data_IF_948362334941
#
_entry.id   IF_948362334941
#
_cell.length_a   1.000
_cell.length_b   1.000
_cell.length_c   1.000
_cell.angle_alpha   90.00
_cell.angle_beta   90.00
_cell.angle_gamma   90.00
#
_symmetry.space_group_name_H-M   'P 1'
#
loop_
_entity.id
_entity.type
_entity.pdbx_description
1 polymer ?
#
# COMPACT_ATOMS: atom_id res chain seq x y z
N UNK A 1 10.79 6.80 -16.00
CA UNK A 1 10.31 5.51 -16.83
C UNK A 1 9.34 4.34 -15.55
N UNK A 2 9.05 3.71 -16.03
CA UNK A 2 7.88 2.93 -15.94
C UNK A 2 8.61 1.86 -14.77
N UNK A 3 7.79 1.68 -13.44
CA UNK A 3 8.45 0.47 -12.00
C UNK A 3 8.91 -0.22 -12.82
N UNK A 4 8.15 -1.34 -14.02
CA UNK A 4 8.98 -2.45 -14.18
C UNK A 4 9.52 -2.10 -15.13
N UNK A 5 10.64 -3.72 -14.89
CA UNK A 5 11.50 -3.40 -16.39
C UNK A 5 11.73 -4.50 -16.52
N UNK A 6 12.40 -5.15 -17.90
CA UNK A 6 12.31 -6.39 -18.57
C UNK A 6 13.93 -6.10 -19.38
N UNK A 7 14.36 -7.76 -18.62
CA UNK A 7 15.59 -7.84 -19.48
C UNK A 7 15.38 -8.89 -20.31
N UNK A 8 15.16 -8.65 -21.64
CA UNK A 8 14.74 -10.15 -22.21
C UNK A 8 15.92 -11.30 -22.48
N UNK A 9 17.31 -10.65 -22.70
CA UNK A 9 18.28 -11.63 -22.44
C UNK A 9 18.34 -12.55 -21.28
N UNK A 10 18.03 -12.29 -19.98
CA UNK A 10 18.27 -12.99 -18.88
C UNK A 10 16.86 -14.11 -18.94
N UNK A 11 15.64 -13.78 -19.96
CA UNK A 11 15.07 -14.65 -20.16
C UNK A 11 15.12 -16.03 -20.66
N UNK A 12 14.61 -17.29 -19.82
CA UNK A 12 15.21 -18.49 -20.25
C UNK A 12 13.16 -19.58 -20.71
N UNK A 13 12.73 -18.63 -20.92
CA UNK A 13 11.19 -18.64 -21.61
C UNK A 13 10.88 -19.89 -20.56
N UNK A 14 10.57 -19.79 -19.32
CA UNK A 14 9.56 -20.57 -18.52
C UNK A 14 8.56 -20.13 -18.41
N UNK A 15 7.31 -19.20 -18.69
CA UNK A 15 6.02 -18.69 -19.03
C UNK A 15 5.44 -18.31 -17.65
N UNK A 16 6.26 -18.58 -16.17
CA UNK A 16 5.59 -18.56 -14.82
C UNK A 16 5.15 -16.54 -14.84
N UNK A 17 5.36 -15.58 -15.44
CA UNK A 17 5.23 -15.03 -15.33
C UNK A 17 3.75 -14.53 -16.22
N UNK A 18 3.74 -15.44 -17.26
CA UNK A 18 2.64 -15.61 -17.99
C UNK A 18 1.14 -16.07 -16.94
N UNK A 19 1.45 -17.25 -16.35
CA UNK A 19 0.30 -18.01 -15.84
C UNK A 19 0.43 -17.05 -14.34
N UNK A 20 0.89 -16.41 -13.64
CA UNK A 20 0.74 -15.62 -12.85
C UNK A 20 -0.35 -14.56 -12.96
N UNK A 21 0.01 -13.80 -14.24
CA UNK A 21 -0.74 -12.68 -14.79
C UNK A 21 -2.24 -12.87 -15.03
N UNK A 22 -1.83 -14.04 -15.92
CA UNK A 22 -3.40 -14.75 -16.34
C UNK A 22 -4.27 -15.33 -15.61
N UNK A 23 -3.58 -16.66 -14.51
CA UNK A 23 -4.38 -17.30 -13.89
C UNK A 23 -4.66 -16.82 -12.94
N UNK A 24 -3.98 -15.84 -11.90
CA UNK A 24 -4.41 -14.98 -10.66
C UNK A 24 -4.82 -14.34 -10.87
N UNK A 25 -4.06 -12.78 -11.64
CA UNK A 25 -4.41 -11.52 -11.66
C UNK A 25 -5.52 -11.30 -12.48
N UNK A 26 -5.72 -12.19 -13.81
CA UNK A 26 -6.67 -12.26 -14.36
C UNK A 26 -6.52 -10.81 -15.78
N UNK A 27 -5.01 -10.70 -15.77
CA UNK A 27 -4.25 -9.42 -16.85
C UNK A 27 -4.72 -9.44 -17.97
N UNK A 28 -3.95 -10.54 -18.28
CA UNK A 28 -3.22 -10.45 -19.69
C UNK A 28 -2.04 -10.11 -20.62
N UNK A 29 -1.06 -9.88 -19.13
CA UNK A 29 -0.26 -8.52 -19.68
C UNK A 29 0.77 -8.93 -20.65
N UNK A 30 1.26 -10.48 -20.38
CA UNK A 30 2.61 -11.08 -20.73
C UNK A 30 2.05 -12.11 -21.52
N UNK A 31 2.93 -12.12 -23.10
CA UNK A 31 2.01 -12.96 -23.65
C UNK A 31 3.49 -13.78 -24.66
N UNK A 32 2.87 -15.02 -25.17
CA UNK A 32 4.56 -15.35 -25.98
C UNK A 32 4.51 -14.98 -27.19
N UNK A 33 5.35 -14.27 -27.60
CA UNK A 33 5.68 -13.77 -29.15
C UNK A 33 6.42 -14.43 -30.15
N UNK A 34 6.69 -14.73 -31.45
CA UNK A 34 7.16 -15.29 -32.28
C UNK A 34 7.16 -16.93 -32.23
N UNK A 35 7.85 -17.76 -32.88
CA UNK A 35 8.00 -19.25 -32.90
C UNK A 35 9.17 -19.95 -33.11
N UNK A 36 9.31 -21.34 -32.70
CA UNK A 36 10.74 -22.02 -33.05
C UNK A 36 11.56 -21.44 -31.63
N UNK A 37 13.02 -21.15 -32.65
CA UNK A 37 14.03 -20.75 -31.97
C UNK A 37 14.40 -19.32 -31.31
N UNK A 38 12.81 -18.25 -32.08
CA UNK A 38 12.88 -17.21 -31.85
C UNK A 38 11.73 -16.66 -30.84
N UNK A 39 10.91 -17.76 -30.39
CA UNK A 39 10.12 -17.45 -28.84
C UNK A 39 10.66 -16.44 -28.12
N UNK A 40 9.84 -15.45 -27.69
CA UNK A 40 10.05 -14.46 -25.99
C UNK A 40 8.67 -14.36 -25.92
N UNK A 41 9.06 -13.95 -24.43
CA UNK A 41 8.06 -13.29 -23.83
C UNK A 41 8.21 -11.72 -23.84
N UNK A 42 6.88 -11.15 -24.48
CA UNK A 42 7.18 -10.02 -24.32
C UNK A 42 5.54 -9.58 -23.88
N UNK A 43 5.22 -7.97 -23.57
CA UNK A 43 3.67 -7.36 -23.96
C UNK A 43 3.15 -8.12 -24.94
N UNK A 44 1.88 -8.64 -24.77
CA UNK A 44 0.39 -9.21 -25.25
C UNK A 44 0.48 -7.97 -26.76
N UNK A 45 0.09 -8.61 -27.30
CA UNK A 45 0.06 -7.68 -28.88
C UNK A 45 1.72 -6.90 -29.19
N UNK A 46 2.86 -7.66 -28.78
CA UNK A 46 3.99 -6.78 -28.69
C UNK A 46 3.59 -5.13 -28.74
N UNK A 47 2.90 -4.43 -27.66
CA UNK A 47 3.15 -3.17 -27.48
C UNK A 47 4.13 -2.71 -26.06
N UNK A 48 4.02 -1.80 -26.22
CA UNK A 48 4.69 -0.97 -24.79
C UNK A 48 4.37 -1.48 -23.27
N UNK A 49 4.95 -1.71 -22.35
CA UNK A 49 4.47 -1.71 -20.79
C UNK A 49 3.48 -0.57 -20.24
N UNK A 50 3.69 0.58 -20.82
CA UNK A 50 3.51 1.60 -20.54
C UNK A 50 1.90 1.67 -21.00
N UNK A 51 1.43 1.10 -22.40
CA UNK A 51 0.52 1.42 -23.05
C UNK A 51 -0.53 -0.22 -22.45
N UNK A 52 -0.12 -0.86 -21.86
CA UNK A 52 -1.37 -2.23 -21.37
C UNK A 52 -1.63 -1.77 -19.83
N UNK A 53 -2.49 -2.41 -19.92
CA UNK A 53 -3.45 -2.91 -18.70
C UNK A 53 -2.88 -3.27 -17.17
N UNK A 54 -1.14 -2.73 -17.05
CA UNK A 54 -0.66 -3.62 -16.30
C UNK A 54 -0.76 -2.70 -14.95
N UNK A 55 -1.49 -3.88 -13.39
CA UNK A 55 -1.90 -2.91 -12.41
C UNK A 55 -0.63 -2.39 -11.68
N UNK A 56 0.70 -2.82 -12.37
CA UNK A 56 1.99 -3.21 -11.49
C UNK A 56 2.03 -3.81 -10.42
N UNK A 57 1.07 -5.23 -10.35
CA UNK A 57 1.21 -5.60 -9.17
C UNK A 57 2.64 -5.93 -8.29
N UNK A 58 3.39 -6.09 -9.95
CA UNK A 58 4.85 -6.82 -9.45
C UNK A 58 4.91 -8.68 -9.30
N UNK A 59 3.80 -9.40 -9.08
CA UNK A 59 3.57 -10.84 -9.15
C UNK A 59 4.43 -11.71 -10.38
N UNK A 60 4.32 -11.03 -11.67
CA UNK A 60 5.41 -11.26 -12.81
C UNK A 60 6.72 -11.48 -12.17
N UNK A 61 7.08 -10.56 -11.30
CA UNK A 61 8.63 -9.91 -10.71
C UNK A 61 8.81 -11.26 -9.53
N UNK A 62 8.35 -11.31 -8.40
CA UNK A 62 8.10 -12.38 -7.72
C UNK A 62 8.53 -14.11 -7.96
N UNK A 63 7.70 -14.12 -9.25
CA UNK A 63 8.06 -15.34 -10.06
C UNK A 63 8.56 -15.59 -11.01
N UNK A 64 9.80 -14.49 -11.66
CA UNK A 64 10.22 -14.43 -12.22
C UNK A 64 11.83 -15.18 -11.86
N UNK A 65 12.10 -16.53 -11.79
CA UNK A 65 13.37 -17.20 -11.62
C UNK A 65 14.97 -16.64 -11.83
N UNK A 66 15.09 -15.94 -13.24
CA UNK A 66 16.61 -15.54 -13.70
C UNK A 66 16.46 -13.68 -13.06
N UNK A 67 15.36 -13.24 -12.26
CA UNK A 67 14.95 -11.95 -12.07
C UNK A 67 15.15 -10.96 -13.72
N UNK A 68 14.50 -11.69 -15.06
CA UNK A 68 14.55 -10.90 -16.14
C UNK A 68 13.50 -9.69 -16.01
N UNK A 69 12.84 -9.97 -14.93
CA UNK A 69 11.55 -9.13 -14.70
C UNK A 69 12.17 -8.64 -13.23
N UNK A 70 11.90 -7.13 -13.37
CA UNK A 70 12.40 -6.68 -11.60
C UNK A 70 12.02 -4.89 -12.26
N UNK A 71 12.04 -4.55 -10.55
CA UNK A 71 11.32 -3.37 -10.03
C UNK A 71 12.84 -2.69 -10.75
N UNK A 72 12.09 -1.15 -10.98
CA UNK A 72 13.10 -0.31 -11.15
C UNK A 72 13.97 -0.27 -10.02
N UNK A 73 15.19 0.06 -10.15
CA UNK A 73 16.11 0.56 -9.15
C UNK A 73 16.55 1.85 -8.62
N UNK A 74 16.22 2.33 -7.53
CA UNK A 74 15.55 3.94 -7.30
C UNK A 74 17.05 4.28 -6.24
N UNK A 75 17.74 3.19 -5.55
CA UNK A 75 18.48 2.83 -4.17
C UNK A 75 19.24 3.80 -4.69
N UNK A 76 19.86 4.33 -5.74
CA UNK A 76 20.98 5.64 -6.20
C UNK A 76 20.31 6.73 -5.40
N UNK A 77 19.46 7.28 -6.00
CA UNK A 77 18.80 8.04 -5.87
C UNK A 77 18.04 8.50 -4.16
N UNK A 78 17.91 7.61 -3.52
CA UNK A 78 18.15 7.80 -1.84
C UNK A 78 19.75 8.03 -1.21
N UNK A 79 20.50 7.25 -1.84
CA UNK A 79 21.94 7.79 -1.30
C UNK A 79 22.14 8.88 -2.01
N UNK A 80 21.80 9.58 -3.09
CA UNK A 80 22.27 11.27 -3.54
C UNK A 80 21.05 12.16 -2.53
N UNK A 81 20.02 11.84 -2.09
CA UNK A 81 19.37 12.33 -1.09
C UNK A 81 20.08 12.74 0.37
N UNK A 82 20.47 11.60 0.93
CA UNK A 82 21.12 11.26 2.42
C UNK A 82 22.38 12.20 2.12
N UNK A 83 23.16 11.81 1.31
CA UNK A 83 24.33 12.95 0.95
C UNK A 83 24.34 14.28 0.56
N UNK A 84 22.74 14.56 0.33
CA UNK A 84 23.32 16.20 -0.24
C UNK A 84 22.24 16.92 1.08
N UNK A 85 23.15 18.14 1.49
CA UNK A 85 23.34 19.05 2.71
C UNK A 85 22.11 20.31 2.44
N UNK A 86 21.34 20.34 1.03
CA UNK A 86 20.36 21.30 1.41
C UNK A 86 19.10 20.53 1.62
N UNK A 87 18.99 19.10 1.51
CA UNK A 87 17.90 18.36 1.77
C UNK A 87 17.68 17.71 3.40
N UNK A 88 16.41 17.82 3.69
CA UNK A 88 16.05 16.93 5.03
C UNK A 88 15.15 15.67 4.72
N UNK A 89 15.95 14.27 4.98
CA UNK A 89 15.68 13.18 4.12
C UNK A 89 14.59 12.89 5.43
N UNK A 90 13.21 12.43 5.06
CA UNK A 90 12.07 11.84 6.08
C UNK A 90 12.17 10.72 5.29
N UNK A 91 12.40 9.31 6.12
CA UNK A 91 11.85 7.68 5.28
C UNK A 91 10.72 7.62 6.44
N UNK A 92 10.06 6.88 5.75
CA UNK A 92 8.98 6.30 6.27
C UNK A 92 8.60 4.66 5.79
N UNK A 93 8.17 4.08 6.88
CA UNK A 93 8.46 2.70 6.78
C UNK A 93 6.87 1.86 6.91
N UNK A 94 6.73 1.07 6.05
CA UNK A 94 5.61 0.89 5.87
C UNK A 94 5.02 -0.48 6.49
N UNK A 95 3.72 -0.80 7.32
CA UNK A 95 3.69 -1.66 8.03
C UNK A 95 4.10 -3.42 7.37
N UNK A 96 3.66 -3.56 6.11
CA UNK A 96 4.49 -5.18 6.43
C UNK A 96 5.54 -5.31 5.66
N UNK A 97 6.75 -4.40 5.95
CA UNK A 97 7.76 -4.21 5.62
C UNK A 97 8.71 -4.50 6.59
N UNK A 98 7.95 -4.85 8.05
CA UNK A 98 8.75 -5.15 9.09
C UNK A 98 8.71 -6.28 9.66
N UNK A 99 7.72 -7.11 8.86
CA UNK A 99 7.66 -8.74 8.85
C UNK A 99 8.65 -9.19 7.94
N UNK A 100 9.28 -8.63 6.96
CA UNK A 100 10.32 -9.30 6.00
C UNK A 100 11.49 -8.99 6.05
N UNK A 101 11.85 -7.69 5.94
CA UNK A 101 13.24 -7.05 5.83
C UNK A 101 14.24 -8.02 6.38
N UNK A 102 13.96 -8.45 7.59
CA UNK A 102 15.45 -9.47 7.58
C UNK A 102 15.33 -10.90 7.71
N UNK A 103 14.49 -11.19 6.85
CA UNK A 103 14.47 -12.94 5.86
C UNK A 103 15.60 -12.97 5.24
N UNK A 104 16.01 -11.75 4.26
CA UNK A 104 17.20 -11.94 3.25
C UNK A 104 18.72 -11.63 3.90
N UNK A 105 18.74 -11.21 5.22
CA UNK A 105 19.57 -10.90 6.01
C UNK A 105 20.04 -12.13 7.50
N UNK A 106 18.98 -12.66 7.11
CA UNK A 106 19.77 -14.30 8.09
C UNK A 106 19.00 -13.37 9.46
N UNK A 107 17.86 -12.61 10.21
CA UNK A 107 17.44 -12.44 10.77
C UNK A 107 16.14 -13.04 11.19
N UNK A 108 15.84 -13.79 12.41
CA UNK A 108 14.72 -14.11 12.48
C UNK A 108 13.71 -12.53 12.89
N UNK A 109 12.40 -13.31 12.53
CA UNK A 109 11.06 -11.85 12.65
C UNK A 109 11.54 -11.33 14.08
N UNK A 110 11.31 -11.72 15.11
CA UNK A 110 11.83 -11.19 16.47
C UNK A 110 12.87 -9.95 16.38
N UNK A 111 14.29 -10.97 15.75
CA UNK A 111 15.61 -10.09 15.98
C UNK A 111 14.85 -9.02 14.84
N UNK A 112 14.48 -8.53 13.83
CA UNK A 112 14.46 -7.91 12.69
C UNK A 112 12.81 -7.02 13.20
N UNK A 113 13.12 -5.94 14.24
CA UNK A 113 12.25 -5.49 14.70
C UNK A 113 12.46 -3.94 13.82
N UNK A 114 11.35 -3.02 13.84
CA UNK A 114 11.32 -1.51 13.23
C UNK A 114 12.41 -1.01 13.55
N UNK A 115 12.63 -0.63 15.03
CA UNK A 115 13.59 -0.02 15.60
C UNK A 115 15.07 -0.15 15.03
N UNK A 116 15.47 -1.67 14.91
CA UNK A 116 16.52 -1.88 13.94
C UNK A 116 17.05 -1.98 12.44
N UNK A 117 15.92 -1.53 11.93
CA UNK A 117 15.17 -1.19 10.52
C UNK A 117 15.41 0.24 10.70
N UNK A 118 15.38 1.24 11.49
CA UNK A 118 15.47 2.68 11.78
C UNK A 118 16.72 3.20 12.04
N UNK A 119 17.59 1.98 12.99
CA UNK A 119 19.34 2.52 12.68
C UNK A 119 19.71 2.43 11.97
N UNK A 120 19.62 1.08 10.98
CA UNK A 120 20.37 0.97 9.72
C UNK A 120 20.03 2.59 8.42
N UNK A 121 18.53 2.50 8.75
CA UNK A 121 18.40 3.80 7.72
C UNK A 121 19.22 5.05 7.96
N UNK A 122 19.17 5.42 9.80
CA UNK A 122 19.88 6.39 10.45
C UNK A 122 21.34 6.31 9.87
N UNK A 123 21.78 5.18 9.86
CA UNK A 123 23.78 5.00 9.58
C UNK A 123 23.89 5.20 7.96
N UNK A 124 22.71 5.12 6.90
CA UNK A 124 23.16 5.15 5.64
C UNK A 124 22.53 7.05 5.30
N UNK A 125 22.58 7.27 6.17
CA UNK A 125 22.19 8.93 6.38
C UNK A 125 21.20 9.75 6.15
N UNK A 126 19.90 9.03 6.78
CA UNK A 126 18.34 9.32 6.89
C UNK A 126 18.26 10.49 8.21
N UNK A 127 17.91 11.77 7.74
CA UNK A 127 17.55 12.66 9.13
C UNK A 127 16.87 12.17 9.98
N UNK A 128 15.43 12.05 9.30
CA UNK A 128 14.19 11.18 10.20
C UNK A 128 13.47 9.57 9.76
N UNK A 129 13.37 9.16 10.75
CA UNK A 129 13.36 7.96 10.16
C UNK A 129 11.63 7.36 11.41
N UNK A 130 10.66 7.11 10.58
CA UNK A 130 9.05 7.37 11.23
C UNK A 130 8.45 5.80 10.75
N UNK A 131 7.23 5.83 10.56
CA UNK A 131 6.47 4.91 11.12
C UNK A 131 4.97 5.10 10.20
N UNK A 132 4.94 4.66 9.18
CA UNK A 132 4.16 4.55 7.73
C UNK A 132 2.36 4.50 8.68
N UNK A 133 2.67 3.77 9.84
CA UNK A 133 1.38 2.93 10.65
C UNK A 133 0.71 4.44 11.31
N UNK A 134 1.44 5.59 11.74
CA UNK A 134 1.03 6.74 12.06
C UNK A 134 -0.28 7.34 11.09
N UNK A 135 0.32 7.37 9.69
CA UNK A 135 -0.76 7.75 8.55
C UNK A 135 -1.80 6.52 8.27
N UNK A 136 -1.08 5.19 8.25
CA UNK A 136 -2.67 4.28 8.72
C UNK A 136 -3.76 4.80 9.52
N UNK A 137 -3.33 4.27 10.44
CA UNK A 137 -4.30 5.40 11.19
C UNK A 137 -5.04 6.45 11.13
N UNK A 138 -3.99 7.95 10.61
CA UNK A 138 -4.74 8.95 10.00
C UNK A 138 -5.83 8.16 8.87
N UNK A 139 -5.44 7.74 8.16
CA UNK A 139 -6.06 7.13 6.98
C UNK A 139 -7.50 6.48 7.49
N UNK A 140 -7.64 5.50 8.54
CA UNK A 140 -8.65 4.92 8.90
C UNK A 140 -9.99 6.31 9.51
N UNK A 141 -9.49 7.12 9.98
CA UNK A 141 -9.61 8.31 10.85
C UNK A 141 -10.56 9.04 9.61
N UNK A 142 -10.46 9.12 8.11
CA UNK A 142 -10.70 9.76 7.02
C UNK A 142 -11.63 8.82 6.49
N UNK A 143 -11.40 8.03 6.05
CA UNK A 143 -11.99 6.58 5.72
C UNK A 143 -13.43 5.90 6.02
N UNK A 144 -13.20 5.60 7.65
CA UNK A 144 -14.16 5.36 8.24
C UNK A 144 -15.24 6.20 8.53
N UNK A 145 -15.41 7.45 8.65
CA UNK A 145 -15.76 8.32 8.22
C UNK A 145 -16.62 8.97 7.02
N UNK A 146 -15.81 8.68 6.50
CA UNK A 146 -15.94 8.86 4.53
C UNK A 146 -17.80 7.57 4.76
N UNK A 147 -16.88 6.51 5.06
CA UNK A 147 -17.74 4.91 4.70
C UNK A 147 -19.71 5.57 5.62
N UNK A 148 -19.14 5.89 7.00
CA UNK A 148 -20.35 6.14 7.57
C UNK A 148 -21.69 7.48 6.71
N UNK A 149 -20.63 8.64 6.36
CA UNK A 149 -21.54 9.07 5.82
C UNK A 149 -22.08 8.49 4.42
N UNK A 150 -21.16 8.09 3.34
CA UNK A 150 -21.89 7.56 2.36
C UNK A 150 -22.86 5.73 3.07
N UNK A 151 -22.93 5.44 3.83
CA UNK A 151 -24.17 4.54 4.31
C UNK A 151 -25.00 4.98 4.97
N UNK A 152 -24.91 6.10 5.58
CA UNK A 152 -25.90 7.44 6.12
C UNK A 152 -27.09 7.84 4.74
N UNK A 153 -25.96 8.47 3.90
CA UNK A 153 -26.59 8.65 2.39
C UNK A 153 -27.27 8.17 2.02
N UNK A 154 -26.48 6.61 2.01
CA UNK A 154 -26.66 5.63 0.62
C UNK A 154 -26.34 5.94 -0.62
N UNK A 155 -25.07 6.58 -1.01
CA UNK A 155 -24.40 7.02 -2.21
C UNK A 155 -23.33 6.27 -1.93
N UNK A 156 -22.76 6.11 -3.40
CA UNK A 156 -21.51 5.33 -3.80
C UNK A 156 -21.72 4.18 -2.77
N UNK A 157 -22.48 3.34 -2.37
CA UNK A 157 -22.24 2.25 -1.92
C UNK A 157 -22.77 1.23 -2.80
N UNK A 158 -21.32 -0.62 -2.82
CA UNK A 158 -20.43 -0.49 -1.94
C UNK A 158 -19.23 0.91 -2.24
N UNK A 159 -18.53 1.04 -0.69
CA UNK A 159 -17.58 1.71 -0.48
C UNK A 159 -15.98 0.47 -1.05
N UNK A 160 -15.81 0.99 -2.06
CA UNK A 160 -14.01 0.41 -2.17
C UNK A 160 -12.98 1.35 -1.42
N UNK A 161 -12.21 0.18 -0.67
CA UNK A 161 -10.59 0.66 -0.12
C UNK A 161 -10.17 1.34 -0.92
N UNK A 162 -9.28 2.51 -1.17
CA UNK A 162 -8.41 2.79 -2.19
C UNK A 162 -6.64 2.93 -1.74
N UNK A 163 -6.41 2.30 -0.77
CA UNK A 163 -4.91 2.35 -0.14
C UNK A 163 -4.27 1.89 -1.01
N UNK A 164 -4.44 0.78 -2.30
CA UNK A 164 -3.55 0.13 -3.04
C UNK A 164 -3.97 0.34 -4.05
N UNK A 165 -2.66 1.03 -5.10
CA UNK A 165 -2.67 1.80 -5.90
C UNK A 165 -3.01 0.36 -7.34
N UNK A 166 -2.27 -0.72 -6.85
CA UNK A 166 -2.96 -1.93 -7.64
C UNK A 166 -3.99 -2.10 -8.55
N UNK A 167 -5.22 -2.28 -7.44
CA UNK A 167 -6.32 -2.19 -7.17
C UNK A 167 -6.63 -0.90 -8.14
N UNK A 168 -6.47 -0.05 -7.80
CA UNK A 168 -7.14 1.72 -8.04
C UNK A 168 -6.84 1.79 -9.82
N UNK A 169 -5.57 1.52 -10.21
CA UNK A 169 -5.33 0.91 -11.54
C UNK A 169 -6.27 -0.36 -12.05
N UNK A 170 -6.72 -1.41 -11.94
CA UNK A 170 -7.27 -2.48 -12.33
C UNK A 170 -8.36 -1.91 -12.67
N UNK A 171 -9.40 -1.70 -11.44
CA UNK A 171 -10.61 -0.93 -11.02
C UNK A 171 -10.46 0.13 -12.95
N UNK A 172 -9.76 0.67 -12.59
CA UNK A 172 -10.08 2.04 -13.86
C UNK A 172 -9.26 1.52 -15.28
N UNK A 173 -9.16 0.57 -15.51
CA UNK A 173 -8.78 -0.11 -17.04
C UNK A 173 -10.08 -1.27 -16.99
N UNK A 174 -10.44 -1.72 -15.74
CA UNK A 174 -11.49 -2.62 -16.48
C UNK A 174 -12.84 -2.33 -15.84
N UNK A 175 -13.18 -1.51 -15.03
CA UNK A 175 -14.53 -1.12 -14.36
C UNK A 175 -14.74 0.16 -14.38
N UNK A 176 -14.37 1.13 -15.10
CA UNK A 176 -14.13 2.52 -15.28
C UNK A 176 -15.58 3.11 -14.76
N UNK A 177 -16.55 2.50 -14.82
CA UNK A 177 -17.56 2.97 -14.11
C UNK A 177 -17.85 2.48 -12.66
N UNK A 178 -16.58 2.39 -12.37
CA UNK A 178 -17.35 2.03 -10.65
C UNK A 178 -16.48 2.89 -10.01
N UNK A 179 -15.46 3.87 -10.50
CA UNK A 179 -14.67 4.83 -9.73
C UNK A 179 -14.83 5.26 -8.92
N UNK A 180 -16.24 5.87 -8.84
CA UNK A 180 -16.79 6.81 -7.68
C UNK A 180 -17.01 5.71 -6.49
N UNK A 181 -16.82 4.69 -6.34
CA UNK A 181 -17.09 3.76 -5.37
C UNK A 181 -16.02 3.26 -4.59
N UNK A 182 -15.22 4.21 -4.72
CA UNK A 182 -12.85 4.26 -4.57
C UNK A 182 -13.51 4.83 -3.24
N UNK A 183 -12.83 5.09 -2.19
CA UNK A 183 -12.94 5.62 -1.18
C UNK A 183 -11.94 7.38 -1.62
N UNK A 184 -12.26 7.90 -1.34
CA UNK A 184 -11.45 9.18 -1.88
C UNK A 184 -10.27 9.86 -0.99
N UNK A 185 -10.13 8.69 0.28
CA UNK A 185 -8.89 8.98 1.46
C UNK A 185 -7.63 8.66 -0.08
N UNK A 186 -6.48 8.97 0.52
CA UNK A 186 -5.10 8.86 -0.10
C UNK A 186 -4.61 7.46 0.33
N UNK A 187 -3.56 6.71 -0.49
CA UNK A 187 -3.41 6.12 0.72
C UNK A 187 -2.12 6.32 1.95
N UNK A 188 -1.82 5.75 2.47
CA UNK A 188 -1.07 6.14 4.02
C UNK A 188 0.08 6.66 4.08
N UNK A 189 1.33 6.40 3.24
CA UNK A 189 1.86 6.87 2.73
C UNK A 189 1.99 8.21 2.01
N UNK A 190 1.20 8.33 0.75
CA UNK A 190 0.81 9.97 0.50
C UNK A 190 0.25 10.62 1.40
N UNK A 191 -0.79 10.44 2.37
CA UNK A 191 -1.32 11.06 3.58
C UNK A 191 0.02 11.47 4.67
N UNK A 192 0.98 10.48 4.79
CA UNK A 192 2.40 10.87 5.28
C UNK A 192 3.10 11.94 4.89
N UNK A 193 3.63 12.09 3.46
CA UNK A 193 3.69 12.76 2.51
C UNK A 193 3.12 14.21 3.09
N UNK A 194 2.13 14.59 2.46
CA UNK A 194 1.14 15.60 2.81
C UNK A 194 1.20 16.15 4.31
N UNK A 195 0.87 15.30 5.03
CA UNK A 195 1.75 16.05 6.78
C UNK A 195 2.91 16.48 6.63
N UNK A 196 4.02 16.05 6.66
CA UNK A 196 5.46 16.13 6.29
C UNK A 196 5.39 17.02 5.77
N UNK A 197 5.52 17.78 4.41
CA UNK A 197 4.95 18.43 3.88
C UNK A 197 4.76 20.30 4.64
N UNK A 198 3.69 19.64 5.33
CA UNK A 198 2.70 20.69 6.03
C UNK A 198 2.97 21.10 7.88
N UNK A 199 2.16 20.56 7.99
CA UNK A 199 2.21 20.22 9.93
C UNK A 199 3.88 19.90 10.32
N UNK A 200 4.45 18.97 9.87
CA UNK A 200 5.63 18.71 10.58
C UNK A 200 6.52 19.64 9.78
N UNK A 201 6.66 20.23 8.47
CA UNK A 201 7.51 20.86 8.27
C UNK A 201 7.47 22.26 9.08
N UNK A 202 6.52 22.70 9.34
CA UNK A 202 5.93 24.13 10.10
C UNK A 202 6.77 23.72 11.55
N UNK A 203 6.41 22.54 12.04
CA UNK A 203 6.67 22.16 13.35
C UNK A 203 8.33 22.52 13.88
N UNK A 204 8.92 21.62 12.78
CA UNK A 204 10.06 22.04 12.97
C UNK A 204 10.56 23.29 12.29
N UNK A 205 10.37 24.33 11.59
CA UNK A 205 10.68 25.15 11.03
C UNK A 205 11.79 25.31 9.77
N UNK A 206 10.84 24.27 8.86
CA UNK A 206 11.99 24.53 7.60
C UNK A 206 11.01 24.40 6.62
N UNK A 207 11.48 25.24 5.24
CA UNK A 207 10.87 24.90 4.22
C UNK A 207 10.47 23.58 3.39
N UNK A 208 8.61 23.29 3.38
CA UNK A 208 8.72 22.33 2.65
C UNK A 208 9.44 21.75 1.30
N UNK A 209 10.38 22.60 0.64
CA UNK A 209 11.18 21.84 -0.44
C UNK A 209 12.63 21.54 -0.15
N UNK A 210 12.38 21.58 1.25
CA UNK A 210 13.72 21.47 1.61
C UNK A 210 13.42 19.84 2.04
N UNK A 211 12.24 19.27 2.67
CA UNK A 211 12.11 17.75 2.45
C UNK A 211 12.10 17.25 1.40
N UNK A 212 12.45 15.68 1.71
CA UNK A 212 12.68 14.88 0.84
C UNK A 212 11.89 13.33 1.52
N UNK A 213 10.75 13.23 0.93
CA UNK A 213 10.03 12.09 1.71
C UNK A 213 10.62 10.82 0.81
N UNK A 214 10.66 10.00 1.74
CA UNK A 214 11.37 8.79 1.16
C UNK A 214 10.52 7.52 1.72
N UNK A 215 9.66 6.64 0.89
CA UNK A 215 8.50 5.19 1.48
C UNK A 215 9.15 4.48 0.90
N UNK A 216 9.33 3.48 2.07
CA UNK A 216 9.89 2.38 1.86
C UNK A 216 8.40 1.29 2.04
N UNK A 217 8.55 0.16 0.81
CA UNK A 217 7.12 -0.21 0.66
C UNK A 217 7.45 -1.38 -0.16
N UNK A 218 6.60 -2.81 0.78
CA UNK A 218 6.17 -3.95 -0.01
C UNK A 218 5.57 -4.17 -1.35
N UNK A 219 5.81 -2.42 -2.51
CA UNK A 219 4.57 -2.58 -3.52
C UNK A 219 5.58 -1.73 -4.58
N UNK A 220 5.30 -2.08 -5.83
CA UNK A 220 6.08 -1.89 -7.03
C UNK A 220 5.10 -0.95 -7.35
N UNK A 221 3.78 -1.12 -7.71
CA UNK A 221 2.67 0.20 -7.67
C UNK A 221 2.34 1.91 -6.95
N UNK A 222 3.23 1.46 -5.52
CA UNK A 222 3.69 2.66 -4.96
C UNK A 222 4.49 3.84 -5.90
N UNK A 223 5.69 3.00 -6.50
CA UNK A 223 6.27 3.82 -7.63
C UNK A 223 5.97 4.89 -8.63
N UNK A 224 4.56 4.14 -8.97
CA UNK A 224 3.85 5.05 -10.03
C UNK A 224 3.05 6.11 -9.20
N UNK A 225 2.46 5.58 -8.23
CA UNK A 225 1.11 6.39 -7.36
C UNK A 225 1.62 7.56 -7.28
N UNK A 226 3.37 7.99 -6.40
CA UNK A 226 4.22 9.03 -6.35
C UNK A 226 3.87 10.05 -8.09
N UNK A 227 3.79 9.80 -8.85
CA UNK A 227 4.02 10.65 -10.13
C UNK A 227 2.11 11.12 -10.79
N UNK A 228 1.28 10.51 -9.96
CA UNK A 228 -0.43 10.93 -10.30
C UNK A 228 -0.11 13.02 -9.91
N UNK A 229 -1.10 13.23 -10.54
CA UNK A 229 -1.23 14.73 -10.69
C UNK A 229 -1.38 15.03 -9.30
N UNK A 230 -2.55 14.21 -8.46
CA UNK A 230 -3.30 14.86 -7.50
C UNK A 230 -2.25 14.57 -6.10
N UNK A 231 -1.47 13.57 -6.43
CA UNK A 231 -0.66 13.46 -5.52
C UNK A 231 0.61 14.34 -5.05
N UNK A 232 0.21 15.75 -4.96
CA UNK A 232 0.99 17.00 -4.60
C UNK A 232 0.09 18.49 -4.13
N UNK A 233 -1.21 17.95 -3.40
CA UNK A 233 -1.59 19.10 -2.91
C UNK A 233 -1.74 19.98 -2.42
N UNK A 234 -0.25 19.74 -1.20
CA UNK A 234 0.16 19.64 -0.05
C UNK A 234 1.25 21.75 -0.92
N UNK A 235 1.04 21.38 -2.19
CA UNK A 235 2.11 22.50 -2.99
C UNK A 235 3.20 21.53 -3.59
N UNK A 236 3.49 20.91 -3.47
CA UNK A 236 4.92 19.79 -3.40
C UNK A 236 4.11 18.30 -3.86
N UNK A 237 5.14 17.15 -4.33
CA UNK A 237 4.73 16.05 -4.35
C UNK A 237 4.96 15.83 -2.51
N UNK A 238 3.94 14.64 -2.35
CA UNK A 238 3.67 14.06 -1.18
C UNK A 238 4.61 13.20 -1.07
N UNK A 239 5.20 12.22 -1.92
CA UNK A 239 6.47 11.07 -1.53
C UNK A 239 7.24 11.96 -3.04
N UNK A 240 8.82 11.83 -2.73
CA UNK A 240 9.63 12.03 -3.37
C UNK A 240 10.15 10.91 -4.30
N UNK A 241 10.04 9.86 -3.07
CA UNK A 241 10.85 8.40 -3.43
C UNK A 241 10.32 6.73 -3.08
N UNK A 242 10.08 6.30 -3.61
CA UNK A 242 9.61 5.05 -3.10
C UNK A 242 11.37 3.85 -3.47
N UNK A 243 11.17 3.13 -2.09
CA UNK A 243 12.01 1.92 -2.03
C UNK A 243 11.11 0.86 -1.49
N UNK A 244 11.65 -0.39 -2.64
CA UNK A 244 11.12 -1.84 -2.09
C UNK A 244 11.51 -2.33 -0.67
N UNK A 245 11.31 -3.39 -0.36
CA UNK A 245 12.14 -3.90 0.88
C UNK A 245 12.89 -4.47 0.29
N UNK A 246 13.26 -5.10 -0.80
CA UNK A 246 14.53 -5.44 -1.46
C UNK A 246 15.19 -4.44 -1.83
N UNK A 247 14.89 -3.30 -1.99
CA UNK A 247 15.89 -2.22 -2.13
C UNK A 247 16.79 -2.01 -1.08
N UNK A 248 16.32 -1.71 -0.29
CA UNK A 248 16.21 -1.20 0.98
C UNK A 248 17.45 -2.59 1.89
N UNK A 249 16.97 -4.12 1.90
CA UNK A 249 17.87 -4.98 1.85
C UNK A 249 19.21 -5.27 0.61
N UNK A 250 19.36 -4.71 0.18
CA UNK A 250 20.07 -4.43 -0.92
C UNK A 250 21.13 -3.29 -0.07
N UNK A 251 20.51 -2.10 -0.03
CA UNK A 251 21.42 -1.05 0.30
C UNK A 251 22.15 -0.86 2.08
N UNK A 252 21.34 -2.06 2.48
CA UNK A 252 21.80 -2.31 4.01
C UNK A 252 23.15 -3.28 3.70
N UNK A 253 23.02 -4.14 2.62
CA UNK A 253 24.46 -5.25 2.21
C UNK A 253 25.44 -4.13 1.49
N UNK A 254 25.09 -3.21 0.55
CA UNK A 254 25.88 -2.40 -0.03
C UNK A 254 27.18 -1.18 0.52
N UNK A 255 26.14 -1.18 1.85
CA UNK A 255 27.13 -0.25 2.91
C UNK A 255 27.86 -1.01 3.63
N UNK A 256 27.76 -2.31 3.55
CA UNK A 256 28.29 -3.24 4.93
C UNK A 256 27.63 -3.20 5.90
N UNK A 257 26.55 -2.89 6.56
CA UNK A 257 26.06 -2.71 7.41
C UNK A 257 25.90 -4.27 8.25
N UNK A 258 26.28 -4.51 8.99
CA UNK A 258 26.58 -5.96 10.20
C UNK A 258 25.08 -5.74 11.21
N UNK A 259 23.96 -6.38 10.34
CA UNK A 259 22.64 -6.32 11.50
C UNK A 259 22.71 -7.13 12.35
N UNK A 260 23.62 -7.54 12.80
CA UNK A 260 24.19 -8.16 14.38
C UNK A 260 24.29 -7.61 15.52
N UNK A 261 25.10 -5.78 14.59
CA UNK A 261 25.47 -4.97 15.94
C UNK A 261 24.20 -4.11 15.31
N UNK A 262 22.90 -3.71 14.78
CA UNK A 262 21.82 -2.74 14.74
C UNK A 262 21.52 -3.12 16.34
N UNK A 263 21.09 -1.33 16.90
CA UNK A 263 20.41 -1.10 17.80
C UNK A 263 18.74 -1.10 17.64
N UNK A 264 18.02 -1.72 19.10
CA UNK A 264 16.67 -0.80 19.19
C UNK A 264 16.57 0.52 19.18
N UNK A 265 16.59 1.32 18.32
CA UNK A 265 16.69 2.51 18.44
C UNK A 265 14.95 3.29 18.17
N UNK A 266 14.33 3.92 19.06
CA UNK A 266 12.91 4.32 19.47
C UNK A 266 13.19 4.73 17.61
N UNK A 267 12.20 5.07 16.73
CA UNK A 267 11.38 5.89 16.16
C UNK A 267 11.30 7.36 15.88
N UNK A 268 11.42 8.21 15.14
CA UNK A 268 11.80 9.60 15.53
C UNK A 268 10.02 10.08 16.04
N UNK A 269 10.10 11.02 16.82
CA UNK A 269 8.71 12.22 17.43
C UNK A 269 8.52 12.63 16.09
N UNK A 270 7.40 13.19 16.37
CA UNK A 270 5.62 12.67 16.80
C UNK A 270 5.16 11.75 15.81
N UNK A 271 6.13 11.34 14.69
CA UNK A 271 5.50 10.56 13.64
C UNK A 271 5.90 9.55 13.85
N UNK A 272 6.11 8.38 14.69
CA UNK A 272 6.44 7.14 14.98
C UNK A 272 5.79 6.66 15.89
N UNK A 273 5.20 7.85 16.14
CA UNK A 273 3.92 6.64 16.93
C UNK A 273 2.62 5.86 16.64
N UNK A 274 2.25 4.79 16.27
CA UNK A 274 1.52 3.90 15.65
C UNK A 274 0.57 3.14 16.37
N UNK A 275 -0.51 2.82 16.36
CA UNK A 275 -1.81 1.55 17.27
C UNK A 275 -1.48 0.00 16.27
N UNK A 276 -2.09 -0.70 16.43
CA UNK A 276 -2.11 -2.24 16.45
C UNK A 276 -3.16 -1.59 14.91
N UNK A 277 -3.72 -1.02 14.87
CA UNK A 277 -4.77 -1.13 14.16
C UNK A 277 -3.98 -0.69 12.74
N UNK A 278 -3.08 0.20 12.05
CA UNK A 278 -1.78 0.46 11.80
C UNK A 278 -0.95 -0.65 11.17
N UNK A 279 -0.83 -1.16 11.75
CA UNK A 279 0.03 -2.52 11.64
C UNK A 279 -0.71 -3.65 11.16
N UNK A 280 -2.03 -3.78 11.30
CA UNK A 280 -2.76 -4.63 10.30
C UNK A 280 -3.04 -4.17 8.41
N UNK A 281 -2.31 -3.36 8.70
CA UNK A 281 -2.48 -2.83 7.30
C UNK A 281 -1.92 -3.61 5.98
N UNK A 282 -0.73 -4.05 6.76
CA UNK A 282 -0.20 -4.76 5.83
C UNK A 282 -0.51 -6.32 5.52
N UNK A 283 -1.41 -6.43 6.47
CA UNK A 283 -2.56 -7.65 5.96
C UNK A 283 -3.52 -7.82 5.48
N UNK A 284 -4.05 -8.52 4.53
CA UNK A 284 -5.57 -9.03 3.84
C UNK A 284 -6.48 -8.90 5.36
N UNK A 285 -7.44 -8.06 5.10
CA UNK A 285 -8.67 -7.72 6.16
C UNK A 285 -8.59 -6.93 6.94
N UNK A 286 -6.92 -6.47 7.11
CA UNK A 286 -6.09 -5.68 7.92
C UNK A 286 -7.33 -3.87 8.19
N UNK A 287 -7.30 -3.76 6.70
CA UNK A 287 -7.88 -2.12 6.49
C UNK A 287 -9.49 -2.41 6.81
N UNK A 288 -9.77 -3.21 6.37
CA UNK A 288 -11.37 -3.42 7.02
C UNK A 288 -11.22 -3.59 8.53
N UNK A 289 -10.38 -4.45 9.04
CA UNK A 289 -10.74 -4.60 10.68
C UNK A 289 -9.96 -3.45 11.34
N UNK A 290 -9.33 -2.71 11.21
CA UNK A 290 -9.22 -1.38 11.44
C UNK A 290 -9.94 0.00 11.33
N UNK A 291 -10.64 -0.29 10.09
CA UNK A 291 -11.86 0.85 9.96
C UNK A 291 -13.17 0.17 10.25
N UNK A 292 -13.48 -0.87 10.50
CA UNK A 292 -15.08 -1.07 11.47
C UNK A 292 -15.26 -0.72 12.90
N UNK A 293 -13.58 -1.13 13.57
CA UNK A 293 -13.05 -1.00 15.24
C UNK A 293 -13.66 0.62 15.35
N UNK A 294 -13.00 1.52 14.80
CA UNK A 294 -13.14 3.06 14.62
C UNK A 294 -14.29 3.58 14.08
N UNK A 295 -14.85 2.35 12.73
CA UNK A 295 -16.58 3.49 12.70
C UNK A 295 -17.73 2.90 14.24
N UNK A 296 -17.28 1.79 14.57
CA UNK A 296 -17.65 0.80 15.64
C UNK A 296 -18.02 2.19 17.03
N UNK A 297 -16.65 2.65 17.19
CA UNK A 297 -16.53 4.17 18.07
C UNK A 297 -17.07 5.30 18.23
N UNK A 298 -16.88 5.77 16.08
CA UNK A 298 -17.54 6.71 15.87
C UNK A 298 -19.49 6.88 16.10
N UNK A 299 -20.09 5.80 15.92
CA UNK A 299 -21.22 5.50 15.60
C UNK A 299 -21.74 5.47 17.71
N UNK A 300 -21.14 4.59 18.05
CA UNK A 300 -21.77 4.02 19.71
C UNK A 300 -20.94 4.77 20.76
N UNK A 301 -19.77 5.76 20.20
CA UNK A 301 -18.81 6.36 21.69
C UNK A 301 -17.85 5.34 22.39
N UNK A 302 -17.83 4.25 22.12
CA UNK A 302 -17.83 3.37 23.28
C UNK A 302 -16.66 2.40 22.07
N UNK A 303 -15.05 2.19 22.40
CA UNK A 303 -14.57 0.74 21.60
C UNK A 303 -15.57 -0.66 22.01
N UNK A 304 -15.47 -1.31 20.73
CA UNK A 304 -15.83 -3.14 20.92
C UNK A 304 -14.57 -3.61 21.40
N UNK A 305 -14.93 -4.93 21.27
CA UNK A 305 -13.07 -5.73 21.82
C UNK A 305 -12.58 -5.06 20.33
N UNK A 306 -10.87 -5.29 20.49
CA UNK A 306 -10.35 -5.05 19.63
C UNK A 306 -10.32 -6.50 18.53
N UNK A 307 -10.96 -7.41 19.16
CA UNK A 307 -10.93 -8.70 17.71
C UNK A 307 -12.32 -9.10 17.45
N UNK A 308 -13.46 -8.02 18.03
CA UNK A 308 -14.65 -8.14 17.76
C UNK A 308 -15.32 -8.38 16.04
N UNK A 309 -14.15 -7.58 15.21
CA UNK A 309 -14.16 -7.54 13.55
C UNK A 309 -13.22 -8.99 13.10
N UNK A 310 -12.77 -9.96 13.79
CA UNK A 310 -11.32 -10.87 13.85
C UNK A 310 -11.99 -12.18 12.41
N UNK A 311 -13.18 -11.95 12.24
CA UNK A 311 -13.81 -12.74 11.09
C UNK A 311 -13.70 -12.55 9.59
N UNK A 312 -12.85 -10.82 9.76
CA UNK A 312 -12.15 -10.23 8.66
C UNK A 312 -11.09 -11.28 8.17
N UNK A 313 -10.33 -11.25 9.08
CA UNK A 313 -8.51 -12.36 8.88
C UNK A 313 -8.89 -13.32 7.88
N UNK A 314 -7.59 -13.83 7.37
CA UNK A 314 -7.74 -15.28 6.40
C UNK A 314 -7.00 -14.72 4.99
N UNK A 315 -6.58 -15.90 4.76
CA UNK A 315 -5.74 -15.63 3.31
C UNK A 315 -7.07 -16.14 2.08
N UNK A 316 -8.01 -16.58 2.32
CA UNK A 316 -9.10 -16.91 0.94
C UNK A 316 -9.05 -15.97 0.40
N UNK A 317 -8.71 -15.91 -0.53
CA UNK A 317 -8.92 -14.98 -2.03
C UNK A 317 -10.17 -14.12 -2.27
N UNK A 318 -11.07 -13.75 -1.41
CA UNK A 318 -12.85 -13.99 -1.45
C UNK A 318 -13.16 -14.21 -0.16
N UNK A 319 -13.69 -13.41 0.98
CA UNK A 319 -14.43 -13.12 1.94
C UNK A 319 -15.04 -13.01 2.47
N UNK A 320 -16.42 -13.00 3.19
CA UNK A 320 -17.69 -12.43 3.72
C UNK A 320 -17.66 -12.32 5.24
N UNK A 321 -18.17 -11.18 5.26
CA UNK A 321 -18.28 -10.91 6.86
C UNK A 321 -19.77 -10.25 6.86
N UNK A 322 -20.45 -10.57 8.25
CA UNK A 322 -20.85 -9.39 8.60
C UNK A 322 -21.69 -8.82 9.97
N UNK A 323 -21.95 -7.56 10.24
CA UNK A 323 -21.38 -6.96 11.46
C UNK A 323 -22.63 -6.19 11.76
N UNK A 324 -23.01 -6.22 12.97
CA UNK A 324 -24.35 -5.21 14.00
C UNK A 324 -23.27 -3.92 14.19
N UNK A 325 -23.22 -2.93 13.76
CA UNK A 325 -23.02 -2.08 14.44
C UNK A 325 -24.13 -0.98 15.15
N UNK A 326 -24.64 -0.54 16.12
CA UNK A 326 -25.76 0.04 16.59
C UNK A 326 -26.93 -0.25 16.17
N UNK A 327 -27.88 -1.04 16.07
CA UNK A 327 -28.55 -1.88 15.45
C UNK A 327 -28.63 -2.22 13.84
N UNK A 328 -27.33 -0.98 13.07
CA UNK A 328 -27.23 -1.23 11.93
C UNK A 328 -26.45 -2.69 10.94
N UNK A 329 -26.63 -3.34 10.20
CA UNK A 329 -26.40 -4.30 9.19
C UNK A 329 -25.35 -3.72 8.68
N UNK A 330 -24.05 -4.35 8.36
CA UNK A 330 -22.78 -4.07 7.91
C UNK A 330 -22.53 -5.39 6.69
N UNK A 331 -22.60 -4.97 5.50
CA UNK A 331 -21.85 -6.54 4.86
C UNK A 331 -20.78 -6.17 4.30
N UNK A 332 -19.86 -7.05 4.62
CA UNK A 332 -18.23 -6.96 4.29
C UNK A 332 -17.65 -7.41 3.03
N UNK A 333 -16.82 -7.35 2.03
CA UNK A 333 -16.25 -8.47 1.57
C UNK A 333 -14.51 -7.91 1.54
N UNK A 334 -14.00 -9.36 1.79
CA UNK A 334 -12.87 -8.82 1.53
C UNK A 334 -11.67 -9.52 0.79
N UNK A 335 -10.81 -8.96 -0.82
CA UNK A 335 -10.76 -9.63 -1.25
C UNK A 335 -9.07 -9.43 -1.86
N UNK A 336 -8.54 -10.25 -2.27
CA UNK A 336 -6.56 -10.50 -2.63
C UNK A 336 -7.01 -11.16 -3.54
N UNK A 337 -5.89 -10.27 -4.88
CA UNK A 337 -5.71 -10.89 -5.88
C UNK A 337 -6.62 -10.32 -6.77
N UNK A 338 -6.37 -9.90 -8.28
CA UNK A 338 -7.26 -9.20 -8.95
C UNK A 338 -8.00 -10.25 -9.82
N UNK A 339 -8.05 -11.67 -10.09
CA UNK A 339 -8.73 -12.72 -10.52
C UNK A 339 -9.91 -12.67 -9.68
N UNK A 340 -9.90 -12.72 -8.18
CA UNK A 340 -10.89 -12.76 -6.70
C UNK A 340 -11.45 -11.17 -7.31
N UNK A 341 -11.65 -10.11 -7.56
CA UNK A 341 -11.79 -9.34 -7.47
C UNK A 341 -12.72 -8.83 -8.50
N UNK A 342 -12.04 -9.61 -9.69
CA UNK A 342 -12.63 -9.42 -11.28
C UNK A 342 -13.84 -10.54 -10.47
N UNK A 343 -13.95 -11.66 -10.61
CA UNK A 343 -15.20 -12.61 -9.95
C UNK A 343 -16.04 -12.08 -8.93
N UNK A 344 -15.79 -11.50 -7.78
CA UNK A 344 -16.84 -10.07 -6.82
C UNK A 344 -17.25 -9.45 -7.92
N UNK A 345 -16.64 -8.60 -8.19
CA UNK A 345 -17.67 -7.28 -9.41
C UNK A 345 -18.10 -7.94 -10.39
N UNK A 346 -18.09 -8.82 -11.37
CA UNK A 346 -18.90 -9.79 -12.26
C UNK A 346 -19.77 -10.18 -11.22
N UNK A 347 -20.14 -10.83 -9.93
CA UNK A 347 -21.24 -11.17 -9.26
C UNK A 347 -22.04 -10.32 -8.25
N UNK A 348 -21.22 -9.42 -8.28
CA UNK A 348 -22.10 -8.16 -8.04
C UNK A 348 -22.93 -7.22 -8.93
N UNK A 349 -22.55 -7.49 -10.32
CA UNK A 349 -23.21 -7.12 -11.56
C UNK A 349 -24.26 -7.98 -11.98
N UNK A 350 -24.24 -9.68 -11.97
CA UNK A 350 -25.14 -10.14 -11.41
C UNK A 350 -26.29 -10.10 -10.41
N UNK A 351 -25.51 -9.30 -9.92
CA UNK A 351 -27.11 -8.94 -8.09
C UNK A 351 -26.44 -10.51 -7.77
N UNK A 352 -26.19 -11.15 -7.52
CA UNK A 352 -25.48 -12.63 -6.92
C UNK A 352 -25.24 -12.22 -5.43
N UNK A 353 -24.17 -11.20 -5.07
CA UNK A 353 -24.22 -10.85 -4.42
C UNK A 353 -24.34 -9.13 -3.97
N UNK A 354 -23.98 -8.14 -2.74
CA UNK A 354 -24.02 -7.46 -2.38
C UNK A 354 -23.75 -6.70 -0.84
N UNK A 355 -22.96 -5.69 -0.98
CA UNK A 355 -22.11 -5.78 0.32
C UNK A 355 -22.31 -4.06 0.52
N UNK A 356 -21.55 -3.36 1.75
CA UNK A 356 -21.81 -2.15 2.00
C UNK A 356 -20.63 -1.39 1.73
N UNK A 357 -19.24 -2.24 2.62
CA UNK A 357 -17.83 -2.24 1.90
C UNK A 357 -16.81 -3.10 1.77
N UNK A 358 -15.80 -3.09 0.87
CA UNK A 358 -15.57 -3.84 0.58
C UNK A 358 -13.50 -3.57 0.26
N UNK A 359 -12.83 -4.36 1.17
CA UNK A 359 -11.49 -4.31 1.15
C UNK A 359 -10.94 -5.30 -0.33
N UNK A 360 -10.45 -4.32 -0.82
CA UNK A 360 -9.07 -4.83 -2.16
C UNK A 360 -7.96 -4.77 -2.27
N UNK A 361 -7.06 -5.86 -2.15
CA UNK A 361 -5.89 -6.16 -2.60
C UNK A 361 -5.32 -6.26 -3.45
N UNK A 362 -4.55 -5.83 -4.58
CA UNK A 362 -4.17 -6.22 -5.32
C UNK A 362 -3.41 -7.44 -5.27
N UNK A 363 -2.50 -7.95 -4.46
CA UNK A 363 -1.78 -9.10 -4.06
C UNK A 363 -1.93 -9.73 -3.86
N UNK A 364 -2.04 -11.02 -3.76
CA UNK A 364 -2.38 -12.11 -2.99
C UNK A 364 -1.95 -12.25 -1.29
N UNK A 365 -2.64 -12.77 -0.36
CA UNK A 365 -2.63 -11.98 0.60
C UNK A 365 -2.23 -10.57 0.80
N UNK A 366 -2.71 -9.67 0.68
CA UNK A 366 -2.16 -7.99 0.49
C UNK A 366 -0.70 -7.87 0.72
N UNK A 367 -0.30 -6.81 1.06
CA UNK A 367 0.57 -5.99 0.86
C UNK A 367 2.21 -7.55 1.62
N UNK A 368 1.65 -8.02 2.71
CA UNK A 368 2.46 -9.24 2.83
C UNK A 368 3.03 -10.20 1.87
N UNK A 369 2.06 -10.15 0.69
CA UNK A 369 2.76 -10.69 -0.30
C UNK A 369 2.84 -9.82 -1.74
N UNK A 370 3.17 -8.77 -1.42
CA UNK A 370 3.71 -7.48 -1.93
C UNK A 370 4.71 -7.69 -3.35
N UNK A 371 4.34 -7.14 -4.62
CA UNK A 371 5.57 -7.45 -4.76
C UNK A 371 7.04 -6.66 -5.07
N UNK A 372 6.76 -6.04 -4.04
CA UNK A 372 8.26 -5.52 -3.47
C UNK A 372 8.90 -6.35 -2.57
N UNK A 373 8.30 -7.49 -1.85
CA UNK A 373 8.78 -7.93 -0.48
C UNK A 373 9.56 -9.03 -1.37
N UNK A 374 10.87 -9.93 0.39
CA UNK A 374 11.78 -10.52 -0.32
C UNK A 374 11.27 -11.73 -1.00
N UNK A 375 11.76 -12.16 -1.94
CA UNK A 375 11.97 -14.03 -2.69
C UNK A 375 12.05 -14.56 -2.38
N UNK A 376 11.82 -15.90 -2.11
CA UNK A 376 12.04 -17.09 -1.48
C UNK A 376 11.77 -18.34 -2.70
N UNK A 377 12.74 -18.60 -3.02
CA UNK A 377 12.78 -19.92 -4.34
C UNK A 377 11.84 -21.13 -3.67
N UNK A 378 10.58 -21.25 -4.13
CA UNK A 378 9.39 -22.70 -4.04
C UNK A 378 8.53 -21.92 -2.74
N UNK A 379 8.67 -20.62 -2.05
CA UNK A 379 8.08 -20.94 -1.39
C UNK A 379 7.43 -19.44 -0.87
N UNK A 380 5.99 -19.19 -0.93
CA UNK A 380 5.07 -18.24 -0.38
C UNK A 380 5.09 -18.01 0.66
N UNK A 381 5.60 -16.56 1.46
CA UNK A 381 5.47 -16.36 2.93
C UNK A 381 4.26 -14.57 3.26
N UNK A 382 3.40 -14.88 2.80
CA UNK A 382 2.40 -14.19 2.57
C UNK A 382 1.74 -13.90 3.81
N UNK A 383 1.08 -15.50 4.35
CA UNK A 383 0.64 -16.02 5.16
C UNK A 383 1.12 -16.00 6.65
N UNK A 384 2.57 -16.00 6.65
CA UNK A 384 3.18 -15.94 7.86
C UNK A 384 3.61 -14.68 8.04
N UNK A 385 3.86 -14.02 7.03
CA UNK A 385 4.20 -12.07 7.04
C UNK A 385 2.37 -11.68 7.60
N UNK A 386 1.59 -12.04 7.25
CA UNK A 386 0.41 -11.42 7.79
C UNK A 386 0.07 -11.86 8.96
N UNK A 387 -0.05 -13.32 9.71
CA UNK A 387 0.33 -13.54 10.78
C UNK A 387 1.29 -13.40 12.09
N UNK A 388 1.92 -12.67 11.69
CA UNK A 388 3.52 -12.01 12.59
C UNK A 388 2.61 -10.38 12.80
N UNK A 389 1.73 -9.77 11.43
CA UNK A 389 1.47 -8.43 11.66
C UNK A 389 -0.18 -8.52 13.19
N UNK A 390 -0.76 -9.51 13.10
CA UNK A 390 -1.62 -9.75 13.84
C UNK A 390 -1.11 -10.15 15.12
N UNK A 391 -0.30 -10.93 14.96
CA UNK A 391 0.54 -11.32 16.68
C UNK A 391 0.88 -9.81 16.91
N UNK A 392 1.77 -8.97 15.80
CA UNK A 392 2.36 -7.66 16.74
C UNK A 392 1.09 -6.86 17.45
N UNK A 393 -0.08 -6.67 16.61
CA UNK A 393 -1.49 -5.94 16.45
C UNK A 393 -1.68 -6.20 18.17
N UNK A 394 -1.85 -7.55 18.43
CA UNK A 394 -2.32 -8.43 19.62
C UNK A 394 -1.53 -7.66 20.91
N UNK A 395 0.14 -7.74 20.53
CA UNK A 395 0.65 -7.00 21.78
C UNK A 395 0.90 -5.40 21.70
N UNK A 396 0.33 -5.18 20.74
CA UNK A 396 0.55 -3.49 20.70
C UNK A 396 -0.57 -3.06 22.05
N UNK A 397 -0.05 -1.92 22.95
CA UNK A 397 -0.86 -1.29 24.04
C UNK A 397 -2.03 -0.48 23.26
N UNK A 398 -2.33 0.33 21.68
CA UNK A 398 -2.78 0.63 21.45
C UNK A 398 -3.08 0.38 20.25
N UNK A 399 -4.21 0.00 20.29
CA UNK A 399 -5.29 -1.38 18.80
C UNK A 399 -6.50 -0.29 18.02
N UNK A 400 -6.33 0.92 18.72
CA UNK A 400 -7.26 1.83 17.49
C UNK A 400 -6.64 2.73 17.35
N UNK A 401 -6.97 2.86 16.04
CA UNK A 401 -6.15 4.46 15.18
C UNK A 401 -6.74 5.45 15.72
N UNK A 402 -8.25 6.02 16.29
CA UNK A 402 -8.60 6.62 16.56
C UNK A 402 -8.03 7.61 18.19
N UNK A 403 -7.49 6.40 18.86
CA UNK A 403 -7.12 6.94 20.19
C UNK A 403 -5.25 6.68 20.17
N UNK A 404 -4.73 6.81 18.91
CA UNK A 404 -3.37 7.46 18.55
C UNK A 404 -3.05 8.89 18.57
N UNK A 405 -2.42 9.72 19.83
CA UNK A 405 -2.27 10.63 20.44
C UNK A 405 -1.87 11.93 19.55
N UNK A 406 -0.83 11.10 19.03
CA UNK A 406 -0.38 11.59 17.85
C UNK A 406 -1.67 12.15 16.30
N UNK A 407 -2.27 11.33 15.95
CA UNK A 407 -3.54 11.95 14.87
C UNK A 407 -4.23 12.79 15.58
N UNK A 408 -4.49 12.29 17.31
CA UNK A 408 -5.44 13.59 17.57
C UNK A 408 -4.94 14.59 17.54
N UNK A 409 -3.56 14.85 18.07
CA UNK A 409 -3.14 16.03 18.36
C UNK A 409 -2.70 16.64 17.26
N UNK A 410 -2.73 16.02 15.93
CA UNK A 410 -3.09 16.59 14.55
C UNK A 410 -4.32 17.39 14.26
N UNK A 411 -4.99 16.71 14.28
CA UNK A 411 -6.45 17.12 14.35
C UNK A 411 -6.67 18.44 14.71
N UNK A 412 -6.46 18.34 16.32
CA UNK A 412 -6.69 19.56 17.22
C UNK A 412 -5.77 20.80 16.53
N UNK A 413 -4.60 20.46 16.20
CA UNK A 413 -3.64 21.10 15.78
C UNK A 413 -3.34 21.71 14.81
N UNK A 414 -3.94 21.46 13.66
CA UNK A 414 -3.81 21.53 12.28
C UNK A 414 -5.50 21.06 11.60
N UNK A 415 -6.05 19.81 11.22
CA UNK A 415 -6.70 19.55 10.18
C UNK A 415 -8.18 20.04 11.42
N UNK A 416 -8.27 20.41 12.63
CA UNK A 416 -9.64 20.69 12.90
C UNK A 416 -10.33 19.06 13.28
N UNK A 417 -10.95 18.10 12.34
CA UNK A 417 -11.50 17.54 12.29
C UNK A 417 -11.52 16.61 11.23
N UNK A 418 -11.82 15.09 11.14
CA UNK A 418 -12.10 14.34 9.85
C UNK A 418 -13.27 14.64 8.85
N UNK A 419 -12.86 14.55 7.33
CA UNK A 419 -13.44 15.53 6.32
C UNK A 419 -13.34 16.57 6.59
N UNK A 420 -12.33 17.45 7.15
CA UNK A 420 -13.25 18.75 7.34
C UNK A 420 -12.35 19.50 5.96
N UNK A 421 -12.09 21.05 5.09
CA UNK A 421 -12.00 21.45 4.09
C UNK A 421 -10.57 21.01 3.89
N UNK A 422 -9.62 21.25 5.09
CA UNK A 422 -8.09 21.12 5.05
C UNK A 422 -7.55 20.03 4.61
N UNK A 423 -8.67 18.68 5.48
CA UNK A 423 -8.02 16.91 5.26
C UNK A 423 -8.80 17.20 4.28
N UNK A 424 -9.73 16.99 3.65
CA UNK A 424 -10.02 16.65 2.35
C UNK A 424 -9.55 17.13 1.13
N UNK A 425 -8.49 18.64 1.33
CA UNK A 425 -7.49 19.10 0.37
C UNK A 425 -6.12 17.98 -0.02
N UNK A 426 -5.91 17.99 1.68
CA UNK A 426 -4.77 17.04 1.81
C UNK A 426 -4.23 15.75 1.65
N UNK A 427 -5.58 14.71 2.06
CA UNK A 427 -5.31 13.44 2.90
C UNK A 427 -6.16 12.61 1.81
N UNK A 428 -7.39 13.81 0.78
CA UNK A 428 -8.30 12.81 -0.02
C UNK A 428 -7.47 13.34 -1.73
N UNK A 429 -8.68 12.55 -2.56
CA UNK A 429 -7.85 12.65 -3.88
C UNK A 429 -8.94 12.09 -4.62
N UNK A 430 -8.86 12.93 -5.86
CA UNK A 430 -10.23 12.63 -6.95
C UNK A 430 -9.27 11.62 -7.89
N UNK A 431 -9.93 10.32 -7.98
CA UNK A 431 -9.45 9.25 -8.96
C UNK A 431 -9.63 9.75 -10.61
N UNK A 432 -10.76 10.55 -10.45
CA UNK A 432 -11.09 10.70 -12.04
C UNK A 432 -9.97 11.27 -12.59
N UNK A 433 -8.68 12.21 -12.12
CA UNK A 433 -7.92 12.88 -12.52
C UNK A 433 -7.04 13.07 -13.51
N UNK A 434 -6.70 11.44 -12.95
CA UNK A 434 -5.78 10.74 -14.23
C UNK A 434 -6.67 9.32 -14.76
N UNK A 435 -6.27 8.82 -15.83
CA UNK A 435 -6.35 7.68 -16.85
C UNK A 435 -5.36 6.38 -16.86
N UNK A 436 -6.06 5.54 -17.17
CA UNK A 436 -5.27 4.39 -18.05
C UNK A 436 -5.47 4.44 -19.57
N UNK A 437 -4.36 3.28 -20.05
CA UNK A 437 -4.25 4.40 -21.30
C UNK A 437 -5.34 3.26 -22.45
N UNK A 438 -5.78 2.46 -21.94
CA UNK A 438 -7.33 1.81 -22.42
C UNK A 438 -8.53 2.81 -22.28
N UNK A 439 -8.74 3.95 -21.25
CA UNK A 439 -9.72 4.55 -21.41
C UNK A 439 -9.58 5.67 -22.66
N UNK A 440 -8.56 6.39 -22.97
CA UNK A 440 -8.15 6.59 -24.55
C UNK A 440 -8.41 6.65 -25.63
N UNK A 441 -8.44 5.17 -25.56
CA UNK A 441 -8.80 4.46 -26.79
C UNK A 441 -10.67 4.58 -26.76
N UNK A 442 -11.21 3.56 -26.11
CA UNK A 442 -12.94 3.98 -25.44
C UNK A 442 -13.29 5.33 -25.99
N UNK A 443 -12.56 6.83 -25.86
CA UNK A 443 -13.09 7.82 -26.26
C UNK A 443 -13.03 7.58 -27.78
N UNK A 444 -11.66 7.15 -28.40
CA UNK A 444 -11.44 7.47 -29.56
C UNK A 444 -12.26 6.91 -30.79
N UNK A 445 -12.88 5.69 -30.37
CA UNK A 445 -13.42 4.50 -31.03
C UNK A 445 -15.27 4.82 -30.59
N UNK A 446 -15.38 5.80 -30.47
CA UNK A 446 -16.85 6.18 -30.39
C UNK A 446 -17.03 7.47 -31.22
#
# INVERSE_FOLDING_TARGET
SFPLIRESNKCIKCMRCIQICDKVQDLQVWDVQKTGSRTTVNVSQNRNIEEAECSLCGQCITHCPVNALHVREDSEHAFEAFNDPDKITIVQIAPAVRAAWGESLGLSREEATIEKLGDALRKMGADYVFDTDFAADLTIMEEANEFLERLQHKEHLPMFTSCCPGWVRFLKSQYPDMVYHLSTAKSPHQMFGAITKTWFAKKIGVDPSKIYNISIMPCVAKKHEIAIPSMKDSGYPDVDLVLTTREVVRMIRSEHIDVRYLQDVALDDPLGTASGAGVIFGATGGVMEAALRSAHYFVTGKNADPDAFADVRGMDGWKEATFTIDGTLVRCAIVSGLGNTRRLIEAMHRKEVAYDFIEVMACPGGCSGGGGQPIHEGSELAAERAAALYQLDGHCRLRFSHENPTVQALYREFLEKPLSPLAEQLLHTDHTSWQMPNEKRSCADR
#
